data_IF_069755191890
#
_entry.id   IF_069755191890
#
_cell.length_a   1.000
_cell.length_b   1.000
_cell.length_c   1.000
_cell.angle_alpha   90.00
_cell.angle_beta   90.00
_cell.angle_gamma   90.00
#
_symmetry.space_group_name_H-M   'P 1'
#
loop_
_entity.id
_entity.type
_entity.pdbx_description
1 polymer ?
#
# COMPACT_ATOMS: atom_id res chain seq x y z
N UNK A 1 29.46 52.63 -14.10
CA UNK A 1 28.84 52.54 -12.73
C UNK A 1 27.28 51.82 -13.25
N UNK A 2 27.00 50.65 -13.58
CA UNK A 2 27.15 49.70 -12.74
C UNK A 2 25.58 49.74 -11.97
N UNK A 3 24.73 49.19 -12.63
CA UNK A 3 24.01 48.20 -11.47
C UNK A 3 22.95 47.17 -11.96
N UNK A 4 23.75 45.80 -11.55
CA UNK A 4 22.72 44.41 -11.72
C UNK A 4 21.49 44.84 -10.94
N UNK A 5 20.32 44.78 -11.68
CA UNK A 5 18.87 44.26 -11.57
C UNK A 5 18.67 42.77 -11.89
N UNK A 6 18.92 42.08 -11.20
CA UNK A 6 18.59 40.31 -11.18
C UNK A 6 17.20 40.16 -10.98
N UNK A 7 17.16 40.17 -12.00
CA UNK A 7 15.28 39.41 -12.14
C UNK A 7 14.79 38.14 -11.14
N UNK A 8 14.04 39.18 -9.35
CA UNK A 8 13.71 38.11 -8.91
C UNK A 8 12.31 37.01 -9.97
N UNK A 9 12.88 36.48 -10.34
CA UNK A 9 11.31 35.50 -10.92
C UNK A 9 10.40 34.85 -10.02
N UNK A 10 9.34 35.20 -9.34
CA UNK A 10 8.49 34.37 -9.00
C UNK A 10 8.69 32.78 -9.20
N UNK A 11 8.52 31.79 -8.39
CA UNK A 11 8.51 30.49 -8.86
C UNK A 11 6.85 30.36 -9.05
N UNK A 12 6.33 29.49 -10.14
CA UNK A 12 4.90 29.34 -10.14
C UNK A 12 4.43 28.49 -9.34
N UNK A 13 3.17 29.27 -9.11
CA UNK A 13 2.21 28.27 -7.86
C UNK A 13 2.08 26.90 -8.46
N UNK A 14 2.22 26.22 -7.45
CA UNK A 14 1.70 24.88 -7.65
C UNK A 14 0.38 24.58 -7.45
N UNK A 15 -0.26 24.82 -8.53
CA UNK A 15 -1.67 24.52 -8.96
C UNK A 15 -2.38 23.35 -8.54
N UNK A 16 -2.92 23.58 -7.46
CA UNK A 16 -3.25 22.52 -6.43
C UNK A 16 -3.90 21.04 -7.17
N UNK A 17 -3.30 20.07 -7.92
CA UNK A 17 -3.59 18.85 -8.71
C UNK A 17 -3.98 18.50 -6.96
N UNK A 18 -5.06 17.23 -6.97
CA UNK A 18 -5.40 16.64 -5.64
C UNK A 18 -3.62 15.63 -5.27
N UNK A 19 -3.58 16.22 -4.21
CA UNK A 19 -2.61 15.03 -3.66
C UNK A 19 -2.76 13.52 -3.84
N UNK A 20 -1.90 12.70 -4.90
CA UNK A 20 -2.65 11.58 -4.81
C UNK A 20 -1.88 11.10 -3.97
N UNK A 21 -2.71 10.01 -3.14
CA UNK A 21 -2.25 9.36 -2.26
C UNK A 21 -0.86 8.99 -1.93
N UNK A 22 -0.17 9.40 -1.19
CA UNK A 22 1.29 9.63 -0.59
C UNK A 22 1.98 8.24 -0.73
N UNK A 23 2.16 7.29 -1.29
CA UNK A 23 2.55 6.04 -1.54
C UNK A 23 4.00 6.38 -0.93
N UNK A 24 4.38 5.78 -0.25
CA UNK A 24 5.42 6.00 0.14
C UNK A 24 6.94 4.77 -0.57
N UNK A 25 7.72 5.16 -1.24
CA UNK A 25 8.70 3.78 -1.44
C UNK A 25 9.36 3.99 -0.50
N UNK A 26 9.61 2.68 -0.08
CA UNK A 26 10.99 2.15 1.00
C UNK A 26 11.91 1.52 -0.20
N UNK A 27 13.10 1.77 0.55
CA UNK A 27 14.52 0.82 -0.91
C UNK A 27 15.29 0.83 0.55
N UNK A 28 15.99 0.92 1.83
CA UNK A 28 16.40 0.53 2.61
C UNK A 28 16.09 -0.74 3.56
N UNK A 29 16.99 -1.46 3.30
CA UNK A 29 16.97 -2.67 4.11
C UNK A 29 16.79 -2.88 5.31
N UNK A 30 16.90 -1.71 6.28
CA UNK A 30 16.58 -1.66 7.74
C UNK A 30 15.15 -1.26 8.11
N UNK A 31 14.66 -0.51 7.46
CA UNK A 31 13.16 0.31 7.10
C UNK A 31 12.14 -1.20 6.86
N UNK A 32 12.57 -2.31 5.74
CA UNK A 32 12.05 -3.06 5.16
C UNK A 32 11.98 -4.13 6.50
N UNK A 33 13.38 -4.77 7.01
CA UNK A 33 13.19 -5.65 8.17
C UNK A 33 11.99 -4.99 9.46
N UNK A 34 12.27 -3.97 9.97
CA UNK A 34 11.12 -3.22 10.53
C UNK A 34 9.53 -3.51 10.18
N UNK A 35 9.47 -4.19 9.10
CA UNK A 35 7.78 -4.61 8.47
C UNK A 35 8.00 -5.69 8.58
N UNK A 36 8.93 -6.72 8.18
CA UNK A 36 9.12 -7.57 8.10
C UNK A 36 8.84 -8.66 9.66
N UNK A 37 7.52 -8.85 10.23
CA UNK A 37 7.10 -9.62 11.41
C UNK A 37 5.41 -9.63 11.11
N UNK A 38 5.26 -10.59 11.23
CA UNK A 38 3.13 -11.02 11.08
C UNK A 38 2.43 -9.88 12.14
N UNK A 39 2.72 -9.60 13.33
CA UNK A 39 2.29 -8.79 13.99
C UNK A 39 1.88 -7.21 13.40
N UNK A 40 2.77 -7.00 12.62
CA UNK A 40 3.10 -5.14 12.53
C UNK A 40 3.15 -5.29 10.56
N UNK A 41 2.81 -6.40 9.94
CA UNK A 41 1.96 -6.33 8.64
C UNK A 41 0.52 -6.63 8.76
N UNK A 42 0.18 -7.09 10.18
CA UNK A 42 -1.40 -7.41 10.75
C UNK A 42 -2.29 -5.99 11.01
N UNK A 43 -0.87 -5.36 12.08
CA UNK A 43 -1.51 -4.24 12.13
C UNK A 43 -1.16 -2.77 11.19
N UNK A 44 -0.69 -2.71 10.26
CA UNK A 44 -0.46 -2.20 9.17
C UNK A 44 -1.77 -2.18 8.21
N UNK A 45 -2.53 -3.35 8.20
CA UNK A 45 -3.50 -4.09 7.25
C UNK A 45 -4.78 -3.52 8.11
N UNK A 46 -4.95 -3.65 9.48
CA UNK A 46 -6.04 -3.39 9.88
C UNK A 46 -5.85 -1.64 9.91
N UNK A 47 -5.01 -0.77 10.28
CA UNK A 47 -4.85 0.39 9.62
C UNK A 47 -5.33 0.64 8.65
N UNK A 48 -4.95 0.56 7.64
CA UNK A 48 -5.21 0.47 6.72
C UNK A 48 -6.90 0.96 6.39
N UNK A 49 -7.27 -0.44 6.59
CA UNK A 49 -8.74 -0.84 6.31
C UNK A 49 -10.28 0.36 7.14
N UNK A 50 -9.55 0.44 8.57
CA UNK A 50 -10.21 0.51 9.86
C UNK A 50 -10.14 2.24 10.30
N UNK A 51 -8.74 2.73 9.54
CA UNK A 51 -8.11 4.42 9.55
C UNK A 51 -7.76 4.24 11.31
N UNK A 52 -7.82 5.36 12.06
CA UNK A 52 -7.25 5.68 13.32
C UNK A 52 -7.85 4.79 14.12
N UNK A 53 -7.00 3.87 15.10
CA UNK A 53 -7.40 3.31 15.93
C UNK A 53 -6.05 2.61 17.19
N UNK A 54 -6.78 2.79 18.40
CA UNK A 54 -5.60 2.51 19.06
C UNK A 54 -5.64 0.97 19.21
N UNK A 55 -4.22 1.08 20.37
CA UNK A 55 -4.19 -0.24 20.54
C UNK A 55 -5.02 -1.65 20.98
N UNK A 56 -6.09 -1.19 21.65
CA UNK A 56 -6.63 -2.03 22.07
C UNK A 56 -7.64 -2.30 21.07
N UNK A 57 -8.22 -1.70 20.43
CA UNK A 57 -9.08 -2.02 18.83
C UNK A 57 -8.43 -3.11 18.49
N UNK A 58 -7.48 -2.32 17.70
CA UNK A 58 -6.19 -3.42 17.27
C UNK A 58 -5.76 -4.79 17.19
N UNK A 59 -5.70 -4.53 18.98
CA UNK A 59 -5.34 -5.73 19.44
C UNK A 59 -6.77 -7.13 19.41
N UNK A 60 -7.95 -6.21 19.67
CA UNK A 60 -9.14 -7.59 19.52
C UNK A 60 -9.34 -7.53 18.29
N UNK A 61 -9.22 -6.49 17.16
CA UNK A 61 -9.17 -7.17 15.51
C UNK A 61 -7.86 -8.12 14.60
N UNK A 62 -7.22 -8.34 15.67
CA UNK A 62 -5.87 -9.14 15.16
C UNK A 62 -5.81 -10.34 16.13
N UNK A 63 -6.12 -10.01 17.16
CA UNK A 63 -6.26 -11.20 18.33
C UNK A 63 -4.97 -10.90 19.15
N UNK A 64 -4.63 -9.94 18.94
CA UNK A 64 -3.79 -9.74 19.97
C UNK A 64 -3.77 -9.18 21.22
N UNK A 65 -2.71 -9.00 22.30
CA UNK A 65 -2.80 -7.96 23.44
C UNK A 65 -2.47 -7.02 23.36
N UNK A 66 -3.30 -5.49 23.83
CA UNK A 66 -3.08 -4.36 24.03
C UNK A 66 -1.43 -3.88 23.67
N UNK A 67 -0.73 -4.84 24.76
CA UNK A 67 0.37 -5.08 25.20
C UNK A 67 1.52 -5.27 23.88
N UNK A 68 0.86 -6.21 23.07
CA UNK A 68 2.01 -6.48 21.68
C UNK A 68 1.97 -5.49 21.00
N UNK A 69 0.68 -5.06 20.43
CA UNK A 69 0.22 -3.72 19.88
C UNK A 69 1.10 -2.73 20.21
N UNK A 70 0.91 -2.16 21.61
CA UNK A 70 1.38 -0.59 21.63
C UNK A 70 3.29 -1.20 21.14
N UNK A 71 3.46 -2.11 21.81
CA UNK A 71 5.14 -2.07 21.31
C UNK A 71 5.48 -2.41 19.95
N UNK A 72 4.82 -2.86 19.42
CA UNK A 72 4.71 -3.20 17.52
C UNK A 72 4.32 -2.09 16.81
N UNK A 73 3.49 -1.16 17.22
CA UNK A 73 3.20 0.38 17.04
C UNK A 73 4.14 1.41 17.01
N UNK A 74 5.08 0.93 18.64
CA UNK A 74 6.05 1.76 18.86
C UNK A 74 7.14 1.70 17.79
N UNK A 75 7.59 0.43 17.66
CA UNK A 75 8.84 0.22 16.38
C UNK A 75 8.09 0.47 14.96
N UNK A 76 6.77 0.57 14.78
CA UNK A 76 6.41 0.98 13.55
C UNK A 76 6.54 2.17 13.30
N UNK A 77 6.25 3.20 14.43
CA UNK A 77 6.63 4.59 14.85
C UNK A 77 7.56 5.15 14.43
N UNK A 78 8.55 4.46 14.96
CA UNK A 78 10.02 4.64 14.97
C UNK A 78 10.98 4.54 13.37
N UNK A 79 10.15 3.80 12.75
CA UNK A 79 10.48 3.85 11.18
C UNK A 79 9.28 4.22 10.36
N UNK A 80 8.56 5.27 10.79
CA UNK A 80 7.94 6.34 10.14
C UNK A 80 6.59 5.52 9.75
N UNK A 81 6.25 4.59 10.13
CA UNK A 81 4.85 3.62 9.11
C UNK A 81 3.59 3.97 9.82
N UNK A 82 3.63 4.69 10.93
CA UNK A 82 3.00 4.79 11.68
C UNK A 82 3.09 6.14 12.47
N UNK A 83 1.82 6.43 12.64
CA UNK A 83 2.30 8.02 13.91
C UNK A 83 0.42 8.07 14.73
N UNK A 84 0.73 8.44 16.07
CA UNK A 84 -0.10 9.16 17.05
C UNK A 84 -1.15 10.41 16.40
N UNK A 85 -2.58 9.83 16.16
CA UNK A 85 -3.59 10.52 15.52
C UNK A 85 -4.01 11.19 17.08
N UNK A 86 -4.32 12.56 16.44
CA UNK A 86 -5.03 13.57 17.55
C UNK A 86 -6.35 13.04 18.17
N UNK A 87 -6.84 13.60 18.97
CA UNK A 87 -8.04 13.27 19.30
C UNK A 87 -8.30 12.21 20.39
N UNK A 88 -7.80 10.99 21.01
CA UNK A 88 -7.47 10.35 22.14
C UNK A 88 -8.31 10.74 23.45
N UNK A 89 -8.94 10.17 24.41
CA UNK A 89 -9.48 10.52 25.31
C UNK A 89 -8.78 9.56 26.56
N UNK A 90 -7.68 10.53 27.69
CA UNK A 90 -7.18 10.01 28.02
C UNK A 90 -6.02 9.27 27.96
N UNK A 91 -5.78 7.80 28.12
CA UNK A 91 -4.10 7.69 28.27
C UNK A 91 -4.16 7.08 26.58
N UNK A 92 -4.91 6.66 26.27
CA UNK A 92 -5.51 5.93 25.15
C UNK A 92 -5.42 6.95 23.43
N UNK A 93 -4.50 6.81 23.30
CA UNK A 93 -3.79 7.54 21.77
C UNK A 93 -4.19 6.24 20.15
N UNK A 94 -5.04 7.16 19.55
CA UNK A 94 -5.48 6.14 17.75
C UNK A 94 -4.06 6.26 17.18
N UNK A 95 -3.88 5.58 16.93
CA UNK A 95 -2.81 5.46 15.51
C UNK A 95 -3.20 5.61 14.32
N UNK A 96 -1.90 6.06 13.47
CA UNK A 96 -2.88 6.04 11.99
C UNK A 96 -1.16 5.69 11.23
N UNK A 97 -1.84 5.04 9.80
CA UNK A 97 -0.69 5.44 8.98
C UNK A 97 0.08 6.52 8.38
N UNK A 98 1.26 7.15 8.38
CA UNK A 98 1.75 8.08 7.67
C UNK A 98 1.34 7.83 6.09
N UNK A 99 1.43 7.18 5.29
CA UNK A 99 1.10 7.00 4.14
C UNK A 99 0.02 6.37 3.68
N UNK A 100 -0.79 6.57 2.45
CA UNK A 100 -2.06 5.48 1.73
C UNK A 100 -1.67 4.43 1.26
N UNK A 101 -0.30 4.14 0.88
CA UNK A 101 0.47 2.83 0.05
C UNK A 101 1.84 2.73 0.65
N UNK A 102 2.18 1.73 0.28
CA UNK A 102 3.55 1.38 0.11
C UNK A 102 4.27 0.89 -1.18
N UNK A 103 5.37 1.48 -1.87
CA UNK A 103 5.83 1.07 -3.11
C UNK A 103 7.16 1.00 -2.94
N UNK A 104 7.75 -1.34 -2.92
CA UNK A 104 9.02 -1.09 -2.93
C UNK A 104 9.40 -1.55 -4.34
N UNK A 105 10.84 -1.12 -4.01
CA UNK A 105 11.13 -1.12 -5.58
C UNK A 105 12.61 -1.13 -5.69
N UNK A 106 13.38 -2.04 -6.70
CA UNK A 106 14.58 -2.08 -7.07
C UNK A 106 15.67 -0.99 -6.60
N UNK A 107 16.76 -1.32 -5.63
CA UNK A 107 17.69 -0.37 -5.58
C UNK A 107 19.10 -0.73 -5.49
N UNK A 108 18.82 -1.50 -6.36
CA UNK A 108 20.65 -2.13 -6.82
C UNK A 108 21.39 -2.42 -5.22
N UNK A 109 20.68 -2.51 -4.35
CA UNK A 109 21.30 -3.12 -2.93
C UNK A 109 20.36 -4.38 -2.48
N UNK A 110 21.47 -5.43 -2.80
CA UNK A 110 21.26 -6.68 -2.64
C UNK A 110 20.53 -7.09 -1.66
N UNK A 111 20.59 -6.19 -0.18
CA UNK A 111 20.44 -6.44 1.07
C UNK A 111 18.95 -5.51 1.39
N UNK A 112 18.94 -4.81 0.56
CA UNK A 112 17.31 -4.25 0.46
C UNK A 112 16.48 -5.05 -0.40
N UNK A 113 16.99 -5.68 -1.34
CA UNK A 113 16.37 -6.46 -2.19
C UNK A 113 15.60 -7.84 -1.32
N UNK A 114 16.58 -8.47 -1.13
CA UNK A 114 16.16 -9.61 0.02
C UNK A 114 15.13 -8.98 1.32
N UNK A 115 15.53 -7.94 1.60
CA UNK A 115 14.66 -7.23 2.75
C UNK A 115 13.06 -6.89 2.22
N UNK A 116 13.23 -6.71 0.86
CA UNK A 116 11.66 -6.42 0.07
C UNK A 116 11.27 -7.59 0.00
N UNK A 117 11.52 -8.60 -1.08
CA UNK A 117 11.38 -10.14 -1.10
C UNK A 117 10.52 -10.76 0.36
N UNK A 118 11.34 -10.90 1.90
CA UNK A 118 10.38 -11.25 2.31
C UNK A 118 9.19 -10.15 3.34
N UNK A 119 9.42 -9.10 3.12
CA UNK A 119 7.77 -7.90 3.06
C UNK A 119 7.30 -8.57 2.15
N UNK A 120 7.49 -8.27 0.76
CA UNK A 120 6.44 -8.62 -0.19
C UNK A 120 5.81 -10.57 -0.27
N UNK A 121 6.52 -11.26 0.31
CA UNK A 121 6.12 -12.61 0.33
C UNK A 121 4.76 -12.61 1.36
N UNK A 122 5.52 -11.96 2.63
CA UNK A 122 4.12 -11.74 4.08
C UNK A 122 3.14 -11.49 3.74
N UNK A 123 3.31 -10.06 3.12
CA UNK A 123 1.81 -9.64 2.38
C UNK A 123 1.00 -10.49 1.37
N UNK A 124 1.79 -10.67 0.45
CA UNK A 124 1.68 -11.77 -0.44
C UNK A 124 0.36 -13.41 -0.04
N UNK A 125 1.28 -13.48 0.84
CA UNK A 125 0.13 -14.81 1.53
C UNK A 125 -0.54 -14.60 2.70
N UNK A 126 -0.90 -12.88 2.74
CA UNK A 126 -2.10 -12.63 3.74
C UNK A 126 -3.22 -12.42 2.86
N UNK A 127 -2.90 -11.87 1.45
CA UNK A 127 -3.93 -11.65 0.44
C UNK A 127 -4.26 -12.91 -0.08
N UNK A 128 -3.60 -13.88 -0.47
CA UNK A 128 -4.13 -15.05 -0.77
C UNK A 128 -4.94 -15.76 0.12
N UNK A 129 -4.19 -15.67 1.44
CA UNK A 129 -5.14 -15.94 2.81
C UNK A 129 -6.63 -15.58 2.57
N UNK A 130 -6.66 -14.14 2.37
CA UNK A 130 -8.30 -13.23 1.95
C UNK A 130 -9.02 -13.88 0.79
N UNK A 131 -8.05 -13.50 0.05
CA UNK A 131 -8.86 -14.22 -1.26
C UNK A 131 -9.39 -15.90 -1.29
N UNK A 132 -8.46 -17.06 -0.64
CA UNK A 132 -9.27 -18.01 -0.30
C UNK A 132 -10.52 -18.24 0.21
N UNK A 133 -10.49 -17.32 1.79
CA UNK A 133 -11.42 -16.96 2.44
C UNK A 133 -12.78 -16.73 1.59
N UNK A 134 -12.71 -15.60 0.62
CA UNK A 134 -13.59 -15.04 -0.20
C UNK A 134 -14.44 -16.49 -1.16
N UNK A 135 -13.34 -17.01 -1.50
CA UNK A 135 -13.77 -18.21 -2.55
C UNK A 135 -14.45 -18.98 -1.85
N UNK A 136 -14.20 -19.53 -0.43
CA UNK A 136 -14.87 -20.87 0.00
C UNK A 136 -16.81 -19.63 1.10
N UNK A 137 -15.79 -18.66 1.27
CA UNK A 137 -17.27 -18.49 2.02
C UNK A 137 -17.79 -17.44 0.65
N UNK A 138 -17.76 -17.01 -0.57
CA UNK A 138 -18.41 -16.41 -1.05
C UNK A 138 -19.97 -16.28 -1.03
N UNK A 139 -20.83 -17.92 -1.25
CA UNK A 139 -22.10 -18.19 -1.26
C UNK A 139 -22.63 -17.79 -0.52
N UNK A 140 -22.14 -16.86 0.63
CA UNK A 140 -22.58 -15.71 2.12
C UNK A 140 -22.71 -14.53 1.37
N UNK A 141 -22.50 -14.27 0.64
CA UNK A 141 -22.87 -12.65 -0.44
C UNK A 141 -23.60 -12.91 -0.98
N UNK A 142 -24.59 -11.63 -1.08
CA UNK A 142 -25.78 -11.53 -1.97
C UNK A 142 -25.53 -11.41 -3.27
N UNK A 143 -26.00 -12.05 -3.98
CA UNK A 143 -25.87 -12.12 -5.73
C UNK A 143 -24.78 -10.93 -6.47
N UNK A 144 -25.19 -9.84 -6.28
CA UNK A 144 -24.89 -8.70 -6.99
C UNK A 144 -23.55 -8.44 -6.05
N UNK A 145 -23.06 -8.57 -5.09
CA UNK A 145 -21.56 -8.45 -4.86
C UNK A 145 -20.83 -9.72 -5.58
N UNK A 146 -21.26 -11.14 -5.67
CA UNK A 146 -20.68 -12.07 -6.31
C UNK A 146 -20.61 -12.06 -7.94
N UNK A 147 -21.41 -11.03 -8.91
CA UNK A 147 -21.27 -10.74 -9.91
C UNK A 147 -20.62 -9.66 -10.00
N UNK A 148 -19.97 -8.78 -9.48
CA UNK A 148 -19.59 -7.44 -9.47
C UNK A 148 -18.21 -7.78 -9.10
N UNK A 149 -17.77 -8.95 -8.23
CA UNK A 149 -16.53 -9.51 -8.18
C UNK A 149 -15.72 -10.09 -9.66
N UNK A 150 -14.46 -9.83 -9.92
CA UNK A 150 -13.65 -9.91 -11.21
C UNK A 150 -12.66 -11.14 -10.48
N UNK A 151 -12.79 -12.16 -11.67
CA UNK A 151 -11.52 -12.99 -11.38
C UNK A 151 -11.01 -13.77 -12.81
N UNK A 152 -9.98 -13.50 -12.99
CA UNK A 152 -9.16 -13.84 -14.40
C UNK A 152 -8.11 -13.66 -14.31
N UNK A 153 -7.55 -14.76 -15.63
CA UNK A 153 -5.85 -14.83 -15.94
C UNK A 153 -5.97 -14.00 -17.72
N UNK A 154 -4.78 -13.59 -17.55
CA UNK A 154 -4.58 -13.05 -18.83
C UNK A 154 -3.00 -13.26 -19.20
N UNK A 155 -2.90 -13.49 -20.39
CA UNK A 155 -1.75 -14.08 -20.59
C UNK A 155 -1.57 -13.02 -22.20
N UNK A 156 -0.05 -12.10 -22.00
CA UNK A 156 0.76 -11.34 -22.91
C UNK A 156 2.05 -11.75 -23.39
N UNK A 157 2.22 -11.29 -24.78
CA UNK A 157 3.82 -11.09 -24.65
C UNK A 157 3.96 -9.66 -25.05
N UNK A 158 4.86 -9.17 -24.18
CA UNK A 158 5.51 -8.18 -24.03
C UNK A 158 7.01 -7.93 -24.00
N UNK A 159 7.68 -6.50 -24.47
CA UNK A 159 8.65 -6.13 -24.04
C UNK A 159 8.52 -5.19 -22.80
N UNK A 160 9.99 -5.80 -21.95
CA UNK A 160 9.68 -4.91 -20.81
C UNK A 160 9.10 -3.07 -20.85
N UNK A 161 9.34 -2.83 -22.31
CA UNK A 161 8.93 -0.88 -22.17
C UNK A 161 7.36 -1.11 -22.29
N UNK A 162 7.07 -2.26 -22.85
CA UNK A 162 5.44 -2.54 -23.28
C UNK A 162 5.24 -3.03 -21.64
N UNK A 163 6.00 -3.47 -20.72
CA UNK A 163 5.01 -3.82 -19.29
C UNK A 163 5.23 -3.36 -18.27
N UNK A 164 6.05 -2.14 -18.64
CA UNK A 164 6.57 -0.74 -17.84
C UNK A 164 5.05 0.00 -18.30
N UNK A 165 5.01 0.49 -19.59
CA UNK A 165 3.82 1.27 -19.79
C UNK A 165 2.30 0.51 -19.46
N UNK A 166 2.15 -1.33 -19.38
CA UNK A 166 1.58 -1.60 -18.91
C UNK A 166 1.04 -1.35 -17.51
N UNK A 167 2.20 -1.36 -16.74
CA UNK A 167 2.07 -0.87 -15.14
C UNK A 167 1.48 0.69 -15.17
N UNK A 168 2.05 1.42 -15.74
CA UNK A 168 1.94 2.83 -15.30
C UNK A 168 0.31 2.83 -16.05
N UNK A 169 -0.76 2.25 -16.70
CA UNK A 169 -1.79 2.18 -17.11
C UNK A 169 -2.69 1.72 -16.02
N UNK A 170 -2.37 0.71 -15.65
CA UNK A 170 -3.16 0.00 -14.12
C UNK A 170 -3.16 0.37 -13.44
N UNK A 171 -2.01 1.17 -12.63
CA UNK A 171 -1.67 2.05 -11.41
C UNK A 171 -2.45 3.55 -11.85
N UNK A 172 -2.89 4.11 -12.84
CA UNK A 172 -3.64 5.19 -13.63
C UNK A 172 -4.87 4.95 -13.13
N UNK A 173 -5.32 3.33 -13.87
CA UNK A 173 -6.79 3.32 -13.50
C UNK A 173 -7.15 3.03 -11.96
N UNK A 174 -6.04 2.11 -11.43
CA UNK A 174 -6.79 2.46 -9.78
C UNK A 174 -6.36 3.77 -8.99
N UNK A 175 -5.79 4.69 -9.39
CA UNK A 175 -5.85 5.39 -8.85
C UNK A 175 -7.07 6.89 -8.66
N UNK A 176 -7.70 6.15 -9.96
CA UNK A 176 -9.28 6.90 -10.12
C UNK A 176 -10.04 5.83 -9.37
N UNK A 177 -9.56 4.91 -8.28
CA UNK A 177 -10.34 4.26 -7.41
C UNK A 177 -10.14 4.52 -6.13
N UNK A 178 -8.34 4.47 -5.98
CA UNK A 178 -8.25 4.53 -4.55
C UNK A 178 -8.27 6.14 -4.24
N UNK A 179 -8.37 6.40 -2.83
CA UNK A 179 -8.71 7.80 -2.57
C UNK A 179 -10.69 8.24 -2.82
N UNK A 180 -11.15 7.68 -3.34
CA UNK A 180 -12.40 8.13 -3.99
C UNK A 180 -13.13 8.82 -2.89
N UNK A 181 -12.78 10.14 -2.46
CA UNK A 181 -13.47 11.00 -1.34
C UNK A 181 -12.63 10.78 -0.37
N UNK A 182 -11.83 10.54 0.22
CA UNK A 182 -11.41 9.82 1.53
C UNK A 182 -11.97 8.72 1.87
N UNK A 183 -12.66 7.79 1.13
CA UNK A 183 -13.49 6.82 1.96
C UNK A 183 -12.46 5.92 2.56
N UNK A 184 -11.73 5.64 2.09
CA UNK A 184 -10.55 5.20 3.38
C UNK A 184 -10.06 5.80 4.42
N UNK A 185 -9.71 6.37 4.47
CA UNK A 185 -9.50 7.38 5.88
C UNK A 185 -10.78 7.91 6.96
N UNK A 186 -12.22 7.97 6.22
CA UNK A 186 -12.89 8.67 6.82
C UNK A 186 -14.26 7.39 6.26
N UNK A 187 -14.57 6.50 7.32
CA UNK A 187 -15.42 5.76 7.63
C UNK A 187 -16.84 6.58 7.45
N UNK A 188 -17.06 8.08 7.52
CA UNK A 188 -17.98 8.64 7.51
C UNK A 188 -18.73 9.19 5.88
N UNK A 189 -17.23 8.87 5.32
CA UNK A 189 -17.53 9.38 3.34
C UNK A 189 -18.12 8.05 3.05
N UNK A 190 -17.78 6.54 3.55
CA UNK A 190 -18.34 5.20 2.82
C UNK A 190 -19.84 5.57 2.56
N UNK A 191 -20.37 5.23 1.23
CA UNK A 191 -21.44 5.05 1.42
C UNK A 191 -22.34 3.99 1.54
N UNK A 192 -23.42 3.72 1.82
CA UNK A 192 -24.31 2.95 2.78
C UNK A 192 -24.01 1.30 2.11
N UNK A 193 -23.95 0.27 2.52
CA UNK A 193 -23.77 -0.56 2.23
C UNK A 193 -22.14 -1.32 1.16
N UNK A 194 -21.30 -0.02 1.54
CA UNK A 194 -19.81 -0.07 0.56
C UNK A 194 -18.69 -1.06 1.55
N UNK A 195 -18.77 -1.82 1.06
CA UNK A 195 -17.50 -3.14 1.57
C UNK A 195 -15.95 -2.54 1.35
N UNK A 196 -14.90 -3.17 2.22
CA UNK A 196 -13.51 -2.89 1.82
C UNK A 196 -13.21 -4.13 0.66
N UNK A 197 -12.68 -3.69 -0.55
CA UNK A 197 -12.28 -3.99 -1.97
C UNK A 197 -10.81 -4.22 -1.81
N UNK A 198 -10.42 -5.49 -2.11
CA UNK A 198 -8.96 -5.63 -2.61
C UNK A 198 -8.79 -6.46 -3.84
N UNK A 199 -8.11 -5.88 -4.73
CA UNK A 199 -7.50 -5.87 -5.72
C UNK A 199 -6.33 -6.03 -6.06
N UNK A 200 -5.52 -7.33 -6.87
CA UNK A 200 -4.26 -7.64 -6.46
C UNK A 200 -3.71 -7.93 -7.89
N UNK A 201 -2.97 -7.37 -8.21
CA UNK A 201 -2.51 -7.37 -9.46
C UNK A 201 -0.97 -7.74 -9.71
N UNK A 202 -0.77 -8.80 -10.21
CA UNK A 202 0.90 -9.40 -10.63
C UNK A 202 1.09 -9.47 -12.38
N UNK A 203 1.62 -8.57 -12.51
CA UNK A 203 2.38 -8.71 -14.35
C UNK A 203 3.56 -8.77 -13.93
N UNK A 204 4.00 -9.81 -14.47
CA UNK A 204 5.66 -10.64 -14.48
C UNK A 204 6.21 -11.86 -15.43
N UNK A 205 7.24 -11.52 -15.91
CA UNK A 205 7.59 -12.52 -17.16
C UNK A 205 7.42 -13.92 -16.28
N UNK A 206 7.07 -15.05 -17.22
CA UNK A 206 6.40 -16.26 -16.32
C UNK A 206 7.68 -17.16 -17.14
N UNK A 207 8.86 -16.98 -18.11
CA UNK A 207 9.79 -17.66 -18.59
C UNK A 207 10.76 -16.05 -18.14
N UNK A 208 12.32 -16.67 -17.77
CA UNK A 208 13.58 -15.96 -17.76
C UNK A 208 13.77 -15.52 -19.59
N UNK A 209 14.84 -14.57 -19.42
CA UNK A 209 14.56 -13.89 -21.23
C UNK A 209 15.74 -15.20 -21.39
N UNK A 210 15.63 -15.12 -22.71
CA UNK A 210 16.80 -16.48 -23.10
C UNK A 210 18.04 -15.26 -23.24
N UNK A 211 19.21 -16.02 -23.22
CA UNK A 211 20.41 -15.72 -23.90
C UNK A 211 20.64 -14.81 -24.91
N UNK A 212 19.64 -14.84 -25.97
CA UNK A 212 19.81 -14.32 -27.45
C UNK A 212 19.34 -13.02 -27.23
N UNK A 213 18.31 -12.44 -26.45
CA UNK A 213 18.07 -10.82 -26.75
C UNK A 213 18.79 -10.52 -26.19
N UNK A 214 20.34 -10.37 -25.71
CA UNK A 214 21.15 -9.06 -25.51
C UNK A 214 22.16 -9.47 -27.02
N UNK A 215 22.04 -9.82 -28.24
CA UNK A 215 22.56 -9.57 -29.22
C UNK A 215 22.53 -8.57 -30.35
N UNK A 216 20.98 -8.02 -29.98
CA UNK A 216 20.47 -6.85 -31.37
C UNK A 216 19.87 -5.58 -30.35
N UNK A 217 20.93 -5.34 -29.23
CA UNK A 217 20.69 -4.11 -28.66
C UNK A 217 21.75 -3.03 -28.84
#
# INVERSE_FOLDING_TARGET
MSSDDAANTPRPADDGAPESPRIRKITDARTLRALAHPVRIALFEALSLGGAMTATELGEQIGESATTCSFHLRQLAKYGFVEEAGGGVGRSRPWRLTSAGMAFSPSGDTEAEIASDVVVRMFRERQFQRYDTWRSTKAAYPLEWRQAAADGQYLFYLTAEELKQFGTEVHELLSRWDGLEGRLEDPSKRPAGALPIEALILAHPITPPTAESDRDA
#
